data_IF_354395048009
#
_entry.id   IF_354395048009
#
_cell.length_a   1.000
_cell.length_b   1.000
_cell.length_c   1.000
_cell.angle_alpha   90.00
_cell.angle_beta   90.00
_cell.angle_gamma   90.00
#
_symmetry.space_group_name_H-M   'P 1'
#
loop_
_entity.id
_entity.type
_entity.pdbx_description
1 polymer ?
#
# COMPACT_ATOMS: atom_id res chain seq x y z
N UNK A 1 20.37 1.37 -49.17
CA UNK A 1 19.38 1.29 -48.27
C UNK A 1 19.16 1.76 -47.12
N UNK A 2 18.58 2.39 -46.30
CA UNK A 2 18.71 3.13 -45.12
C UNK A 2 17.97 2.15 -44.00
N UNK A 3 19.23 1.46 -43.62
CA UNK A 3 19.70 0.83 -41.80
C UNK A 3 18.57 1.80 -41.16
N UNK A 4 17.90 1.62 -40.24
CA UNK A 4 17.49 2.17 -38.51
C UNK A 4 19.47 2.09 -37.88
N UNK A 5 19.92 3.43 -37.91
CA UNK A 5 20.68 3.96 -37.14
C UNK A 5 20.88 3.66 -35.72
N UNK A 6 21.81 3.83 -34.94
CA UNK A 6 22.02 3.67 -33.39
C UNK A 6 20.93 5.05 -33.02
N UNK A 7 21.11 6.11 -33.63
CA UNK A 7 20.78 7.59 -33.54
C UNK A 7 19.40 8.09 -33.91
N UNK A 8 19.13 7.16 -35.15
CA UNK A 8 17.00 6.69 -34.99
C UNK A 8 16.50 6.15 -34.02
N UNK A 9 17.17 5.00 -33.24
CA UNK A 9 16.67 4.35 -32.16
C UNK A 9 16.39 5.34 -30.96
N UNK A 10 17.63 6.32 -30.85
CA UNK A 10 17.38 7.00 -29.60
C UNK A 10 16.35 8.36 -29.85
N UNK A 11 15.97 8.16 -30.58
CA UNK A 11 15.52 9.52 -30.90
C UNK A 11 13.61 9.43 -31.40
N UNK A 12 13.44 7.81 -31.52
CA UNK A 12 12.20 6.87 -31.27
C UNK A 12 12.07 6.77 -29.79
N UNK A 13 13.07 6.51 -28.96
CA UNK A 13 12.65 6.16 -27.55
C UNK A 13 12.49 7.28 -26.75
N UNK A 14 13.62 8.64 -26.90
CA UNK A 14 12.98 9.68 -27.05
C UNK A 14 11.75 10.14 -26.97
N UNK A 15 11.28 10.03 -28.03
CA UNK A 15 9.60 10.13 -28.61
C UNK A 15 9.12 9.57 -27.61
N UNK A 16 9.44 8.25 -27.37
CA UNK A 16 7.97 7.35 -26.26
C UNK A 16 8.27 7.72 -25.27
N UNK A 17 9.17 8.39 -24.97
CA UNK A 17 9.92 8.91 -23.06
C UNK A 17 8.73 9.63 -22.80
N UNK A 18 9.42 10.68 -24.02
CA UNK A 18 8.35 11.95 -23.92
C UNK A 18 6.80 11.77 -23.82
N UNK A 19 5.97 10.71 -24.08
CA UNK A 19 4.54 10.76 -24.31
C UNK A 19 4.03 9.82 -23.25
N UNK A 20 4.87 8.74 -23.19
CA UNK A 20 4.80 7.98 -21.88
C UNK A 20 5.11 7.90 -20.38
N UNK A 21 6.37 8.88 -20.61
CA UNK A 21 7.02 8.77 -18.96
C UNK A 21 8.22 8.21 -19.20
N UNK A 22 9.17 8.33 -17.89
CA UNK A 22 10.20 7.21 -17.31
C UNK A 22 9.88 6.88 -16.53
N UNK A 23 8.47 6.59 -16.09
CA UNK A 23 7.99 5.60 -15.10
C UNK A 23 7.12 4.50 -15.65
N UNK A 24 6.27 4.85 -17.13
CA UNK A 24 5.17 4.22 -17.68
C UNK A 24 5.56 3.25 -18.48
N UNK A 25 6.53 3.43 -18.66
CA UNK A 25 7.61 2.14 -19.96
C UNK A 25 8.02 1.02 -18.95
N UNK A 26 8.84 1.15 -17.94
CA UNK A 26 9.35 0.32 -17.26
C UNK A 26 8.55 -0.45 -16.57
N UNK A 27 7.18 -0.22 -15.89
CA UNK A 27 5.73 -0.83 -15.89
C UNK A 27 5.45 -1.31 -16.59
N UNK A 28 4.95 -0.99 -18.27
CA UNK A 28 4.61 -1.73 -19.02
C UNK A 28 4.84 -2.82 -19.70
N UNK A 29 6.57 -2.49 -20.01
CA UNK A 29 7.15 -3.94 -19.98
C UNK A 29 7.11 -4.28 -19.34
N UNK A 30 7.87 -4.42 -17.97
CA UNK A 30 7.48 -5.40 -17.14
C UNK A 30 6.12 -6.65 -17.13
N UNK A 31 4.83 -5.73 -17.22
CA UNK A 31 3.51 -6.43 -17.16
C UNK A 31 3.73 -7.32 -18.73
N UNK A 32 3.93 -7.12 -20.04
CA UNK A 32 4.18 -7.16 -21.20
C UNK A 32 5.19 -8.79 -20.73
N UNK A 33 6.59 -8.89 -20.41
CA UNK A 33 7.53 -9.74 -20.19
C UNK A 33 6.93 -11.02 -19.23
N UNK A 34 5.93 -10.00 -18.01
CA UNK A 34 5.52 -11.49 -17.50
C UNK A 34 5.05 -12.19 -18.31
N UNK A 35 3.54 -11.44 -18.71
CA UNK A 35 2.82 -12.60 -19.94
C UNK A 35 3.53 -13.02 -21.13
N UNK A 36 4.49 -12.42 -21.72
CA UNK A 36 4.89 -13.11 -22.58
C UNK A 36 5.99 -14.25 -22.07
N UNK A 37 6.79 -14.19 -20.53
CA UNK A 37 7.16 -15.46 -20.23
C UNK A 37 6.57 -16.77 -20.13
N UNK A 38 5.51 -16.46 -19.24
CA UNK A 38 4.46 -17.21 -18.81
C UNK A 38 3.83 -17.70 -20.38
N UNK A 39 3.59 -17.47 -21.46
CA UNK A 39 2.85 -17.85 -22.72
C UNK A 39 4.20 -18.71 -23.29
N UNK A 40 5.70 -17.94 -22.94
CA UNK A 40 6.79 -18.65 -23.70
C UNK A 40 6.84 -20.35 -23.08
N UNK A 41 6.56 -19.91 -22.13
CA UNK A 41 6.84 -21.25 -20.81
C UNK A 41 5.97 -22.44 -21.17
N UNK A 42 4.65 -21.96 -21.45
CA UNK A 42 3.59 -22.96 -21.79
C UNK A 42 3.35 -22.98 -23.33
N UNK A 43 4.07 -22.45 -24.31
CA UNK A 43 4.35 -23.08 -25.49
C UNK A 43 5.78 -23.41 -25.73
N UNK A 44 7.02 -23.51 -24.80
CA UNK A 44 7.60 -24.35 -24.79
C UNK A 44 7.40 -25.89 -24.30
N UNK A 45 6.71 -26.06 -23.37
CA UNK A 45 5.95 -27.44 -22.45
C UNK A 45 5.49 -27.85 -24.17
N UNK A 46 4.63 -27.45 -24.80
CA UNK A 46 4.05 -28.08 -25.76
C UNK A 46 4.87 -28.41 -27.20
N UNK A 47 5.83 -27.62 -26.98
CA UNK A 47 7.46 -28.35 -28.03
C UNK A 47 8.03 -29.26 -27.80
N UNK A 48 8.55 -29.17 -26.13
CA UNK A 48 9.74 -30.11 -25.53
C UNK A 48 9.29 -31.15 -25.06
N UNK A 49 7.71 -31.76 -25.18
CA UNK A 49 7.22 -33.22 -25.02
C UNK A 49 7.77 -34.08 -25.98
N UNK A 50 9.10 -33.52 -26.76
CA UNK A 50 10.34 -34.36 -27.27
C UNK A 50 11.48 -34.48 -27.14
N UNK A 51 11.83 -33.28 -26.02
CA UNK A 51 12.91 -33.67 -25.38
C UNK A 51 13.29 -33.22 -23.58
N UNK A 52 13.75 -33.96 -22.79
CA UNK A 52 13.58 -33.85 -21.55
C UNK A 52 13.69 -32.34 -20.20
N UNK A 53 13.08 -32.42 -19.88
CA UNK A 53 13.07 -31.77 -18.60
C UNK A 53 14.03 -30.94 -17.89
N UNK A 54 13.96 -29.42 -17.85
CA UNK A 54 14.63 -28.25 -17.15
C UNK A 54 13.87 -27.13 -16.63
N UNK A 55 13.27 -27.56 -15.41
CA UNK A 55 12.56 -26.15 -14.41
C UNK A 55 14.05 -25.15 -14.60
N UNK A 56 13.60 -23.83 -14.74
CA UNK A 56 13.60 -22.68 -14.54
C UNK A 56 12.77 -22.04 -13.46
N UNK A 57 12.67 -22.34 -12.35
CA UNK A 57 12.43 -21.23 -11.17
C UNK A 57 13.74 -19.83 -11.55
N UNK A 58 13.09 -18.88 -12.46
CA UNK A 58 13.58 -17.69 -12.44
C UNK A 58 12.83 -16.48 -11.07
N UNK A 59 13.35 -16.55 -10.29
CA UNK A 59 14.01 -15.59 -10.02
C UNK A 59 13.41 -13.95 -10.13
N UNK A 60 12.97 -13.71 -9.03
CA UNK A 60 12.38 -12.29 -8.99
C UNK A 60 13.78 -11.01 -9.20
N UNK A 61 13.80 -10.98 -11.32
CA UNK A 61 14.76 -10.14 -11.37
C UNK A 61 13.84 -8.62 -11.43
N UNK A 62 14.42 -8.07 -10.35
CA UNK A 62 14.23 -6.64 -9.79
C UNK A 62 14.52 -5.86 -11.10
N UNK A 63 13.29 -5.39 -11.29
CA UNK A 63 13.58 -3.60 -11.46
C UNK A 63 12.12 -2.93 -11.07
N UNK A 64 12.14 -1.86 -9.89
CA UNK A 64 11.38 -1.41 -9.28
C UNK A 64 9.97 -2.18 -8.78
N UNK A 65 10.18 -2.92 -7.85
CA UNK A 65 8.87 -3.69 -6.82
C UNK A 65 8.21 -2.30 -6.13
N UNK A 66 7.03 -2.66 -6.71
CA UNK A 66 6.15 -1.36 -5.92
C UNK A 66 6.37 -1.85 -4.55
N UNK A 67 6.33 -3.18 -4.21
CA UNK A 67 5.83 -3.71 -2.78
C UNK A 67 7.05 -3.71 -2.22
N UNK A 68 8.04 -3.48 -2.44
CA UNK A 68 9.26 -3.22 -2.15
C UNK A 68 9.90 -1.86 -1.27
N UNK A 69 9.08 -1.02 -2.71
CA UNK A 69 9.41 0.66 -1.64
C UNK A 69 8.03 0.37 -0.98
N UNK A 70 6.59 -0.47 -0.91
CA UNK A 70 5.77 0.05 0.23
C UNK A 70 6.32 -0.51 1.57
N UNK A 71 7.07 -1.71 1.48
CA UNK A 71 7.36 -2.43 2.38
C UNK A 71 8.57 -1.83 3.39
N UNK A 72 9.41 -0.97 2.49
CA UNK A 72 10.58 0.16 3.12
C UNK A 72 9.39 1.33 3.68
N UNK A 73 8.48 1.99 3.09
CA UNK A 73 7.89 3.06 4.18
C UNK A 73 7.29 2.33 5.06
N UNK A 74 7.11 0.95 5.04
CA UNK A 74 6.07 0.49 6.25
C UNK A 74 6.61 0.53 7.37
N UNK A 75 8.03 -0.02 6.97
CA UNK A 75 9.63 -0.10 7.83
C UNK A 75 9.56 0.98 8.42
N UNK A 76 9.66 2.07 8.05
CA UNK A 76 10.22 3.48 8.13
C UNK A 76 9.26 3.96 8.69
N UNK A 77 8.07 4.02 9.06
CA UNK A 77 6.52 4.33 9.75
C UNK A 77 6.32 3.57 11.06
N UNK A 78 7.19 2.15 10.85
CA UNK A 78 7.01 1.33 12.55
C UNK A 78 7.82 1.78 13.04
N UNK A 79 9.21 1.77 12.27
CA UNK A 79 10.29 2.94 12.91
C UNK A 79 10.03 4.41 13.56
N UNK A 80 9.20 5.15 12.96
CA UNK A 80 8.88 6.09 13.27
C UNK A 80 7.77 6.59 14.75
N UNK A 81 6.71 5.29 14.50
CA UNK A 81 5.56 4.63 15.81
C UNK A 81 6.78 4.41 16.78
N UNK A 82 7.49 3.66 16.94
CA UNK A 82 8.28 3.12 17.83
C UNK A 82 9.01 3.93 18.45
N UNK A 83 9.83 4.74 17.85
CA UNK A 83 10.22 6.69 18.05
C UNK A 83 9.56 7.11 18.96
N UNK A 84 8.37 6.90 18.84
CA UNK A 84 7.54 8.40 19.04
C UNK A 84 6.70 7.61 20.57
N UNK A 85 6.89 6.28 20.32
CA UNK A 85 6.52 5.94 21.76
C UNK A 85 7.26 5.95 22.82
N UNK A 86 9.10 5.75 22.12
CA UNK A 86 9.70 5.96 23.17
C UNK A 86 10.23 7.38 23.71
N UNK A 87 9.69 8.03 23.28
CA UNK A 87 9.68 10.08 23.13
C UNK A 87 8.31 10.25 24.28
N UNK A 88 7.51 9.23 24.29
CA UNK A 88 5.79 9.36 24.82
C UNK A 88 6.00 9.02 26.33
N UNK A 89 7.12 7.98 26.93
CA UNK A 89 7.50 7.60 28.03
C UNK A 89 8.03 8.61 29.02
N UNK A 90 8.18 9.82 29.08
CA UNK A 90 8.43 10.47 29.68
C UNK A 90 7.72 11.81 30.55
N UNK A 91 6.59 11.21 30.77
CA UNK A 91 5.49 12.33 30.94
C UNK A 91 4.02 12.20 31.97
N UNK A 92 4.44 11.58 33.31
CA UNK A 92 4.17 11.69 34.43
C UNK A 92 3.00 10.50 34.98
N UNK A 93 3.35 9.82 36.52
CA UNK A 93 2.39 9.09 36.91
C UNK A 93 0.78 9.98 36.84
N UNK A 94 -0.51 9.71 36.66
CA UNK A 94 -1.15 9.58 36.89
C UNK A 94 -1.85 9.52 38.26
N UNK A 95 -2.10 10.03 39.09
CA UNK A 95 -2.30 9.69 40.60
C UNK A 95 -3.55 8.95 40.35
N UNK A 96 -3.52 7.68 40.77
CA UNK A 96 -5.17 6.70 41.29
C UNK A 96 -5.28 7.54 42.33
N UNK A 97 -6.52 7.84 42.01
CA UNK A 97 -7.87 8.14 43.21
C UNK A 97 -7.70 9.63 43.89
N UNK A 98 -8.50 10.45 43.07
CA UNK A 98 -9.60 11.19 43.09
C UNK A 98 -10.86 11.45 42.59
N UNK A 99 -12.00 10.41 43.61
CA UNK A 99 -13.49 10.89 43.21
C UNK A 99 -13.62 12.23 43.74
N UNK A 100 -13.85 12.75 42.83
CA UNK A 100 -14.48 14.36 42.51
C UNK A 100 -15.98 14.49 43.20
N UNK A 101 -15.89 14.37 44.22
CA UNK A 101 -16.99 15.47 45.26
C UNK A 101 -18.03 16.21 44.04
N UNK A 102 -18.81 15.46 43.99
CA UNK A 102 -20.50 16.39 43.99
C UNK A 102 -20.28 17.44 42.77
N UNK A 103 -20.58 17.25 41.77
CA UNK A 103 -21.28 18.08 40.11
C UNK A 103 -22.96 17.08 39.81
N UNK A 104 -23.71 18.29 40.83
CA UNK A 104 -25.17 17.91 40.09
C UNK A 104 -25.19 18.18 38.74
N UNK A 105 -25.81 17.07 37.99
CA UNK A 105 -26.16 16.98 36.88
C UNK A 105 -27.74 18.13 36.92
N UNK A 106 -27.37 19.19 36.16
CA UNK A 106 -27.94 20.06 36.15
C UNK A 106 -29.38 19.96 35.27
N UNK A 107 -30.55 19.06 34.89
CA UNK A 107 -31.29 19.20 34.45
C UNK A 107 -32.31 17.94 34.20
N UNK A 108 -33.36 18.34 35.72
CA UNK A 108 -34.48 17.72 35.82
C UNK A 108 -35.68 18.78 36.66
N UNK A 109 -36.77 18.61 35.67
CA UNK A 109 -37.76 18.25 35.84
C UNK A 109 -38.36 17.01 35.53
N UNK A 110 -38.77 16.37 37.11
CA UNK A 110 -39.24 15.43 37.03
C UNK A 110 -40.48 15.78 37.44
N UNK A 111 -41.49 15.92 36.40
CA UNK A 111 -43.30 16.43 37.05
C UNK A 111 -44.11 14.76 36.57
N UNK A 112 -44.31 14.27 37.85
CA UNK A 112 -45.43 13.41 38.25
C UNK A 112 -45.61 13.79 39.39
N UNK A 113 -46.95 14.36 39.71
CA UNK A 113 -47.99 13.64 40.81
C UNK A 113 -49.06 14.36 40.04
N UNK A 114 -50.09 13.30 40.31
CA UNK A 114 -51.51 12.81 40.19
C UNK A 114 -52.41 13.59 41.62
N UNK A 115 -52.22 14.75 40.94
CA UNK A 115 -53.20 15.93 42.02
C UNK A 115 -54.80 15.83 41.12
N UNK A 116 -55.20 14.81 41.72
CA UNK A 116 -56.73 15.05 42.08
C UNK A 116 -57.84 16.31 41.82
N UNK A 117 -58.58 16.37 41.16
CA UNK A 117 -59.20 17.32 40.86
C UNK A 117 -61.16 16.43 40.87
N UNK A 118 -61.46 16.14 41.81
CA UNK A 118 -62.82 16.32 41.87
C UNK A 118 -63.24 17.36 42.36
N UNK A 119 -64.44 18.03 42.09
CA UNK A 119 -65.25 18.92 42.47
C UNK A 119 -66.29 20.04 41.42
N UNK A 120 -67.62 19.78 41.36
CA UNK A 120 -67.74 20.79 40.75
C UNK A 120 -68.97 20.45 39.79
#
# INVERSE_FOLDING_TARGET
MAGLGTTEILIILAVVLLLFGSTKLPTLARSLGKSARILKAETKGLHDDDDDGKQTKGEQAQASDPGAEARERAAKLREEAARLEREGDGGAPRPRGALGSGEPIQGVPVSDPGQVRKSG
#
